data_IF_040076350109
#
_entry.id   IF_040076350109
#
_cell.length_a   1.000
_cell.length_b   1.000
_cell.length_c   1.000
_cell.angle_alpha   90.00
_cell.angle_beta   90.00
_cell.angle_gamma   90.00
#
_symmetry.space_group_name_H-M   'P 1'
#
loop_
_entity.id
_entity.type
_entity.pdbx_description
1 polymer ?
#
# COMPACT_ATOMS: atom_id res chain seq x y z
N UNK A 1 -4.44 7.39 26.22
CA UNK A 1 -3.55 7.78 25.46
C UNK A 1 -2.68 6.94 24.70
N UNK A 2 -2.42 5.54 23.96
CA UNK A 2 -1.17 4.61 23.95
C UNK A 2 -0.20 5.25 22.58
N UNK A 3 0.65 6.00 23.25
CA UNK A 3 1.45 6.44 22.40
C UNK A 3 2.53 5.33 22.20
N UNK A 4 2.49 4.16 22.20
CA UNK A 4 3.47 3.10 22.01
C UNK A 4 3.72 2.86 20.61
N UNK A 5 2.63 3.04 19.89
CA UNK A 5 2.48 2.23 18.39
C UNK A 5 2.33 3.13 17.31
N UNK A 6 2.18 4.54 17.29
CA UNK A 6 2.31 5.95 16.60
C UNK A 6 3.37 6.59 15.84
N UNK A 7 3.69 5.73 14.43
CA UNK A 7 5.17 6.13 13.68
C UNK A 7 5.81 5.58 13.49
N UNK A 8 5.90 4.29 13.86
CA UNK A 8 6.86 2.85 13.59
C UNK A 8 7.57 2.85 12.53
N UNK A 9 8.50 2.66 11.90
CA UNK A 9 8.78 2.57 10.51
C UNK A 9 8.71 0.94 10.11
N UNK A 10 8.63 0.49 8.56
CA UNK A 10 8.90 -0.88 8.84
C UNK A 10 9.96 -0.90 8.61
N UNK A 11 10.69 -2.20 9.82
CA UNK A 11 11.73 -2.79 9.54
C UNK A 11 12.46 -3.02 8.08
N UNK A 12 12.80 -2.19 7.17
CA UNK A 12 13.50 -2.36 6.39
C UNK A 12 14.70 -3.48 6.30
N UNK A 13 15.40 -3.72 6.87
CA UNK A 13 16.62 -4.98 7.26
C UNK A 13 16.01 -6.21 6.77
N UNK A 14 14.65 -6.14 6.63
CA UNK A 14 13.69 -7.67 6.49
C UNK A 14 14.18 -7.67 4.78
N UNK A 15 13.97 -6.57 4.28
CA UNK A 15 14.05 -6.18 2.68
C UNK A 15 15.30 -6.57 1.97
N UNK A 16 15.32 -6.98 0.62
CA UNK A 16 17.17 -7.11 0.08
C UNK A 16 17.20 -5.85 0.43
N UNK A 17 18.96 -6.02 0.38
CA UNK A 17 19.80 -4.36 0.19
C UNK A 17 19.25 -3.56 -0.81
N UNK A 18 19.02 -4.08 -2.30
CA UNK A 18 18.47 -3.39 -3.78
C UNK A 18 17.45 -2.93 -2.73
N UNK A 19 16.33 -3.40 -2.22
CA UNK A 19 15.17 -2.42 -1.81
C UNK A 19 15.12 -1.53 -0.60
N UNK A 20 16.29 -1.96 0.08
CA UNK A 20 16.82 -0.96 1.33
C UNK A 20 17.33 0.18 0.18
N UNK A 21 18.09 0.41 -0.64
CA UNK A 21 18.85 1.26 -1.08
C UNK A 21 17.62 2.25 -2.08
N UNK A 22 16.89 1.64 -2.67
CA UNK A 22 15.96 2.13 -3.71
C UNK A 22 14.36 2.66 -3.00
N UNK A 23 14.47 2.26 -1.77
CA UNK A 23 13.32 3.19 -0.78
C UNK A 23 13.59 3.33 0.88
N UNK A 24 15.21 4.62 0.99
CA UNK A 24 15.83 4.57 1.80
C UNK A 24 14.89 5.61 3.04
N UNK A 25 13.94 5.85 2.55
CA UNK A 25 13.27 6.96 3.69
C UNK A 25 11.93 5.89 4.25
N UNK A 26 12.13 4.23 3.87
CA UNK A 26 11.34 3.27 4.74
C UNK A 26 9.47 3.39 4.05
N UNK A 27 8.84 2.61 5.23
CA UNK A 27 7.50 2.62 4.92
C UNK A 27 6.73 3.18 6.20
N UNK A 28 6.64 3.82 6.68
CA UNK A 28 5.99 4.32 8.03
C UNK A 28 4.53 3.15 8.22
N UNK A 29 4.32 2.61 9.48
CA UNK A 29 3.01 2.00 9.43
C UNK A 29 2.11 3.50 10.41
N UNK A 30 0.85 3.40 9.90
CA UNK A 30 -0.21 4.12 10.66
C UNK A 30 -0.57 3.36 12.03
N UNK A 31 -1.11 4.19 13.16
CA UNK A 31 -0.93 3.32 14.35
C UNK A 31 -2.05 2.09 14.38
N UNK A 32 -2.92 2.37 13.72
CA UNK A 32 -3.55 0.91 12.83
C UNK A 32 -3.12 0.11 12.51
N UNK A 33 -1.55 -0.17 12.08
CA UNK A 33 -0.55 -1.10 11.68
C UNK A 33 -0.24 -1.49 10.31
N UNK A 34 -1.44 -0.39 9.51
CA UNK A 34 -1.88 -0.36 7.80
C UNK A 34 -0.07 -0.03 7.12
N UNK A 35 0.79 -0.43 6.51
CA UNK A 35 1.49 0.64 5.39
C UNK A 35 1.09 1.46 5.12
N UNK A 36 1.84 3.24 5.17
CA UNK A 36 1.62 4.08 4.40
C UNK A 36 2.48 4.51 3.45
N UNK A 37 2.38 3.95 1.58
CA UNK A 37 2.99 4.22 0.61
C UNK A 37 2.70 5.75 0.10
N UNK A 38 2.30 6.71 0.72
CA UNK A 38 1.99 7.52 0.31
C UNK A 38 3.08 8.45 -0.40
N UNK A 39 4.25 8.49 0.67
CA UNK A 39 5.17 8.95 -0.04
C UNK A 39 5.85 8.52 -1.36
N UNK A 40 5.33 7.27 -1.57
CA UNK A 40 5.88 6.33 -3.29
C UNK A 40 4.60 6.56 -4.15
N UNK A 41 3.46 6.68 -3.17
CA UNK A 41 2.42 7.42 -4.26
C UNK A 41 2.74 8.33 -6.02
N UNK A 42 2.43 7.97 -7.00
CA UNK A 42 2.76 8.92 -7.87
C UNK A 42 1.37 9.23 -8.28
N UNK A 43 0.10 8.63 -7.80
CA UNK A 43 -1.15 8.97 -8.67
C UNK A 43 -2.23 8.72 -7.14
N UNK A 44 -2.96 9.34 -6.96
CA UNK A 44 -3.91 8.81 -5.78
C UNK A 44 -5.71 9.36 -5.96
N UNK A 45 -6.22 8.23 -6.52
CA UNK A 45 -7.59 8.74 -7.15
C UNK A 45 -8.82 8.07 -6.13
N UNK A 46 -9.65 8.58 -5.72
CA UNK A 46 -11.05 8.01 -5.37
C UNK A 46 -11.96 7.56 -5.98
N UNK A 47 -12.54 6.12 -5.10
CA UNK A 47 -13.45 5.43 -6.07
C UNK A 47 -14.32 4.60 -5.22
N UNK A 48 -15.61 4.27 -5.87
CA UNK A 48 -16.06 2.97 -4.80
C UNK A 48 -15.91 1.64 -4.61
N UNK A 49 -14.90 1.76 -4.29
CA UNK A 49 -14.24 0.18 -3.68
C UNK A 49 -15.32 -1.01 -3.57
N UNK A 50 -15.06 -1.98 -4.38
CA UNK A 50 -15.99 -3.01 -4.50
C UNK A 50 -15.97 -4.43 -3.58
N UNK A 51 -13.90 -4.46 -2.89
CA UNK A 51 -13.95 -5.50 -2.73
C UNK A 51 -12.83 -6.40 -3.60
N UNK A 52 -12.93 -5.82 -5.13
CA UNK A 52 -12.66 -6.92 -6.40
C UNK A 52 -11.35 -6.01 -6.49
N UNK A 53 -10.33 -6.66 -6.49
CA UNK A 53 -9.10 -5.65 -6.70
C UNK A 53 -9.03 -5.90 -8.15
N UNK A 54 -9.50 -6.58 -8.86
CA UNK A 54 -9.46 -6.24 -10.32
C UNK A 54 -10.09 -5.11 -10.53
N UNK A 55 -11.35 -5.48 -10.39
CA UNK A 55 -12.76 -4.21 -10.83
C UNK A 55 -12.44 -3.12 -10.30
N UNK A 56 -11.78 -2.67 -8.70
CA UNK A 56 -11.02 -1.23 -8.50
C UNK A 56 -10.00 -0.71 -8.76
N UNK A 57 -9.07 -1.62 -9.53
CA UNK A 57 -7.42 -1.25 -10.05
C UNK A 57 -8.35 -0.64 -11.63
N UNK A 58 -9.15 -1.60 -12.54
CA UNK A 58 -9.91 -0.87 -13.21
C UNK A 58 -10.15 0.38 -13.34
N UNK A 59 -11.36 0.62 -12.53
CA UNK A 59 -11.94 2.41 -11.81
C UNK A 59 -10.70 2.94 -11.68
N UNK A 60 -9.74 2.92 -11.08
CA UNK A 60 -8.69 3.43 -10.42
C UNK A 60 -7.84 3.97 -11.79
N UNK A 61 -7.84 3.29 -12.64
CA UNK A 61 -7.00 3.29 -13.94
C UNK A 61 -7.89 4.58 -14.89
N UNK A 62 -9.64 4.14 -14.97
CA UNK A 62 -10.23 5.09 -15.84
C UNK A 62 -10.20 6.30 -14.96
N UNK A 63 -10.10 6.54 -13.40
CA UNK A 63 -10.34 8.05 -12.63
C UNK A 63 -9.03 8.68 -12.97
N UNK A 64 -8.00 7.77 -12.84
CA UNK A 64 -6.71 8.22 -13.09
C UNK A 64 -5.78 8.50 -14.57
N UNK A 65 -7.14 8.46 -15.47
CA UNK A 65 -6.98 8.89 -16.83
C UNK A 65 -6.16 7.68 -18.04
N UNK A 66 -5.82 6.66 -16.64
CA UNK A 66 -5.07 5.87 -17.79
C UNK A 66 -5.96 5.05 -18.56
N UNK A 67 -6.52 5.41 -19.65
CA UNK A 67 -7.60 5.21 -20.57
C UNK A 67 -6.79 4.58 -21.95
N UNK A 68 -7.15 3.37 -22.93
CA UNK A 68 -6.65 3.53 -24.16
C UNK A 68 -5.27 3.51 -24.72
N UNK A 69 -4.57 4.28 -25.32
CA UNK A 69 -3.13 4.48 -25.49
C UNK A 69 -2.83 5.06 -24.34
N UNK A 70 -2.86 5.45 -23.59
CA UNK A 70 -2.66 6.07 -21.83
C UNK A 70 -2.64 5.09 -21.59
N UNK A 71 -1.82 4.40 -20.66
CA UNK A 71 -1.30 3.24 -20.11
C UNK A 71 -0.78 3.76 -18.45
N UNK A 72 -1.35 2.72 -17.15
CA UNK A 72 -0.90 2.65 -16.23
C UNK A 72 0.86 2.56 -16.42
N UNK A 73 1.65 3.36 -15.99
CA UNK A 73 3.10 3.01 -15.85
C UNK A 73 3.48 1.48 -15.43
N UNK A 74 4.52 1.17 -15.97
CA UNK A 74 5.01 -0.26 -15.84
C UNK A 74 5.91 -0.66 -14.60
N UNK A 75 5.39 -1.60 -13.49
CA UNK A 75 5.97 -1.47 -12.84
C UNK A 75 5.59 -1.18 -11.98
N UNK A 76 4.57 0.04 -11.02
CA UNK A 76 3.26 0.21 -10.70
C UNK A 76 1.92 -1.22 -10.82
N UNK A 77 1.17 -0.64 -9.32
CA UNK A 77 0.16 -1.72 -8.81
C UNK A 77 -0.62 -0.57 -8.14
N UNK A 78 -1.80 -0.70 -8.18
CA UNK A 78 -3.27 -0.16 -6.96
C UNK A 78 -3.33 -0.64 -6.11
N UNK A 79 -2.57 0.51 -4.88
CA UNK A 79 -2.70 -0.04 -3.28
C UNK A 79 -3.96 0.69 -2.62
N UNK A 80 -5.02 -0.18 -2.06
CA UNK A 80 -6.32 0.09 -1.10
C UNK A 80 -5.59 0.80 0.11
N UNK A 81 -5.71 2.03 -0.01
CA UNK A 81 -5.64 3.01 1.55
C UNK A 81 -6.76 2.52 2.13
N UNK A 82 -6.65 2.58 3.61
CA UNK A 82 -6.97 2.24 4.69
C UNK A 82 -7.98 3.24 4.79
N UNK A 83 -8.42 4.01 4.16
CA UNK A 83 -9.65 4.90 4.02
C UNK A 83 -10.88 4.03 3.73
N UNK A 84 -10.94 3.06 2.45
CA UNK A 84 -11.54 2.39 2.35
C UNK A 84 -12.07 2.86 1.16
N UNK A 85 -11.65 4.24 0.28
CA UNK A 85 -11.97 5.16 -0.75
C UNK A 85 -10.91 5.70 -1.62
N UNK A 86 -10.19 5.31 -0.87
CA UNK A 86 -8.60 5.87 -2.11
C UNK A 86 -8.14 5.05 -2.39
N UNK A 87 -7.45 5.04 -3.73
CA UNK A 87 -6.57 4.17 -4.48
C UNK A 87 -5.42 5.08 -4.75
N UNK A 88 -4.17 3.87 -4.62
CA UNK A 88 -3.18 4.34 -4.58
C UNK A 88 -1.97 3.73 -4.87
N UNK A 89 -1.28 4.08 -6.73
CA UNK A 89 -0.91 3.46 -7.75
C UNK A 89 0.78 4.05 -6.76
N UNK A 90 1.75 2.38 -6.72
CA UNK A 90 2.48 2.50 -5.63
C UNK A 90 3.28 1.03 -6.68
N UNK A 91 4.74 1.61 -6.27
CA UNK A 91 5.88 0.72 -7.00
C UNK A 91 5.53 -1.04 -6.26
N UNK A 92 5.71 -1.88 -7.46
CA UNK A 92 4.91 -3.24 -7.42
C UNK A 92 5.73 -4.31 -6.85
N UNK A 93 7.31 -3.89 -7.12
CA UNK A 93 7.96 -4.34 -6.03
C UNK A 93 8.46 -3.92 -4.18
N UNK A 94 8.03 -3.01 -4.33
CA UNK A 94 7.91 -2.67 -2.52
C UNK A 94 6.54 -2.99 -1.86
N UNK A 95 5.37 -2.96 -2.67
CA UNK A 95 4.16 -3.53 -2.16
C UNK A 95 4.22 -4.60 -2.41
N UNK A 96 4.78 -5.75 -3.34
CA UNK A 96 4.81 -6.74 -3.17
C UNK A 96 5.47 -7.41 -1.42
N UNK A 97 7.04 -6.71 -1.57
CA UNK A 97 7.66 -6.89 -0.47
C UNK A 97 7.31 -6.99 1.39
N UNK A 98 6.53 -5.93 0.83
CA UNK A 98 6.27 -5.32 2.30
C UNK A 98 4.90 -6.23 2.93
N UNK A 99 4.09 -6.60 1.44
CA UNK A 99 2.90 -7.65 1.68
C UNK A 99 3.74 -9.01 2.11
N UNK A 100 4.57 -9.58 1.29
CA UNK A 100 5.22 -11.14 1.96
C UNK A 100 6.02 -10.94 3.08
N UNK A 101 6.37 -10.17 3.49
CA UNK A 101 7.46 -10.09 4.84
C UNK A 101 6.52 -9.73 5.81
N UNK A 102 5.38 -9.35 6.24
CA UNK A 102 4.34 -9.85 7.33
C UNK A 102 3.11 -8.37 7.16
N UNK A 103 2.71 -7.86 6.72
CA UNK A 103 1.56 -7.15 5.93
C UNK A 103 0.08 -7.47 6.84
N UNK A 104 -0.19 -9.12 6.44
CA UNK A 104 -1.24 -10.23 6.98
C UNK A 104 -0.81 -10.49 7.73
N UNK A 105 0.29 -10.84 8.20
CA UNK A 105 0.67 -11.49 9.31
C UNK A 105 0.59 -10.16 11.19
N UNK A 106 0.70 -8.88 10.70
CA UNK A 106 0.31 -7.88 11.35
C UNK A 106 -0.86 -7.33 11.51
N UNK A 107 -1.14 -7.09 10.61
CA UNK A 107 -3.20 -7.27 10.51
C UNK A 107 -3.81 -8.41 10.91
N UNK A 108 -3.43 -9.34 10.62
CA UNK A 108 -4.22 -10.46 11.75
C UNK A 108 -4.24 -10.54 12.71
N UNK A 109 -2.74 -10.54 13.52
CA UNK A 109 -2.27 -10.13 14.92
C UNK A 109 -3.44 -8.94 15.87
N UNK A 110 -3.66 -7.90 14.82
CA UNK A 110 -4.87 -6.81 15.48
C UNK A 110 -6.04 -7.27 14.64
N UNK A 111 -6.51 -8.05 14.07
CA UNK A 111 -7.54 -8.30 13.73
C UNK A 111 -8.61 -9.65 14.65
N UNK A 112 -7.34 -9.94 14.92
CA UNK A 112 -7.66 -11.35 15.83
C UNK A 112 -9.00 -11.60 16.94
N UNK A 113 -9.10 -10.57 17.61
CA UNK A 113 -9.50 -10.39 18.67
C UNK A 113 -11.31 -11.02 18.86
N UNK A 114 -12.01 -10.95 17.55
CA UNK A 114 -13.48 -11.45 17.31
C UNK A 114 -12.91 -12.80 16.96
N UNK A 115 -13.29 -13.69 18.10
CA UNK A 115 -14.21 -15.02 17.61
C UNK A 115 -15.18 -15.08 17.99
#
# INVERSE_FOLDING_TARGET
MNAEYAGRMFDMSKLSSALQRKYPHGVPFTGSGFPDFTRYSIRRVKIKITGDNNKDALQADKAAGFVGINKRPDGYTWHHHHDCETMELIPTDLNAAISHTGGAAIVRAKLGDFQ
#
